data_IF_168349657430
#
_entry.id   IF_168349657430
#
_cell.length_a   1.000
_cell.length_b   1.000
_cell.length_c   1.000
_cell.angle_alpha   90.00
_cell.angle_beta   90.00
_cell.angle_gamma   90.00
#
_symmetry.space_group_name_H-M   'P 1'
#
loop_
_entity.id
_entity.type
_entity.pdbx_description
1 polymer ?
#
# COMPACT_ATOMS: atom_id res chain seq x y z
N UNK A 1 54.49 -55.06 -40.98
CA UNK A 1 53.35 -54.51 -39.65
C UNK A 1 53.85 -53.16 -39.29
N UNK A 2 53.61 -52.09 -39.37
CA UNK A 2 53.88 -50.66 -38.95
C UNK A 2 53.47 -50.21 -37.56
N UNK A 3 54.09 -49.66 -36.72
CA UNK A 3 53.22 -49.41 -34.89
C UNK A 3 53.43 -47.90 -35.36
N UNK A 4 52.36 -47.61 -35.30
CA UNK A 4 52.27 -45.70 -35.32
C UNK A 4 51.89 -45.44 -33.64
N UNK A 5 52.90 -44.69 -32.92
CA UNK A 5 53.72 -44.23 -31.38
C UNK A 5 52.64 -43.09 -31.35
N UNK A 6 51.88 -42.63 -31.09
CA UNK A 6 50.99 -41.52 -30.79
C UNK A 6 51.06 -41.44 -29.46
N UNK A 7 52.66 -39.93 -29.23
CA UNK A 7 52.28 -39.30 -27.72
C UNK A 7 51.94 -38.22 -28.01
N UNK A 8 50.92 -38.55 -27.37
CA UNK A 8 49.95 -37.14 -26.76
C UNK A 8 50.71 -36.33 -25.64
N UNK A 9 50.94 -35.23 -25.70
CA UNK A 9 51.74 -34.50 -24.64
C UNK A 9 50.50 -33.18 -25.02
N UNK A 10 49.14 -33.46 -23.95
CA UNK A 10 48.58 -32.70 -23.62
C UNK A 10 48.89 -31.35 -22.30
N UNK A 11 49.63 -30.29 -22.75
CA UNK A 11 49.78 -29.32 -22.22
C UNK A 11 48.89 -28.77 -21.01
N UNK A 12 48.70 -29.00 -20.01
CA UNK A 12 48.07 -28.65 -18.61
C UNK A 12 48.31 -26.99 -18.56
N UNK A 13 47.21 -26.48 -19.65
CA UNK A 13 47.38 -24.67 -19.01
C UNK A 13 46.63 -24.75 -18.18
N UNK A 14 47.57 -24.26 -17.00
CA UNK A 14 47.24 -24.30 -15.73
C UNK A 14 45.70 -22.63 -15.50
N UNK A 15 44.68 -22.92 -15.35
CA UNK A 15 44.07 -21.86 -15.38
C UNK A 15 43.85 -21.54 -13.68
N UNK A 16 44.85 -20.25 -13.80
CA UNK A 16 44.52 -19.52 -12.67
C UNK A 16 43.30 -18.83 -12.69
N UNK A 17 42.61 -19.56 -11.41
CA UNK A 17 41.38 -18.82 -10.65
C UNK A 17 41.58 -17.39 -10.32
N UNK A 18 41.35 -16.53 -11.21
CA UNK A 18 41.26 -15.35 -11.03
C UNK A 18 40.14 -15.41 -9.94
N UNK A 19 40.81 -14.95 -8.29
CA UNK A 19 39.47 -15.06 -7.78
C UNK A 19 38.96 -13.36 -7.80
N UNK A 20 37.80 -13.37 -8.30
CA UNK A 20 36.87 -12.15 -8.67
C UNK A 20 36.93 -11.32 -7.30
N UNK A 21 37.69 -10.03 -7.64
CA UNK A 21 37.09 -9.07 -6.33
C UNK A 21 35.88 -9.02 -5.98
N UNK A 22 35.32 -9.46 -4.98
CA UNK A 22 33.64 -9.21 -4.28
C UNK A 22 33.12 -7.94 -4.27
N UNK A 23 33.77 -6.64 -4.66
CA UNK A 23 33.29 -5.55 -4.58
C UNK A 23 33.49 -4.44 -5.99
N UNK A 24 33.06 -5.04 -6.77
CA UNK A 24 33.46 -4.31 -7.94
C UNK A 24 32.07 -3.68 -8.67
N UNK A 25 31.74 -2.26 -8.53
CA UNK A 25 30.51 -1.28 -9.00
C UNK A 25 31.07 -2.02 -10.56
N UNK A 26 29.90 -1.91 -11.16
CA UNK A 26 30.30 -1.64 -13.03
C UNK A 26 28.96 -0.62 -13.14
N UNK A 27 29.91 0.34 -13.86
CA UNK A 27 28.62 0.88 -14.80
C UNK A 27 28.55 1.48 -16.08
N UNK A 28 28.00 0.76 -16.70
CA UNK A 28 27.68 0.50 -17.82
C UNK A 28 27.61 2.06 -19.16
N UNK A 29 27.33 3.05 -18.77
CA UNK A 29 27.03 4.37 -19.08
C UNK A 29 27.17 5.32 -18.46
N UNK A 30 28.40 5.69 -18.12
CA UNK A 30 28.70 7.46 -17.37
C UNK A 30 29.04 8.58 -17.86
N UNK A 31 28.53 9.40 -17.96
CA UNK A 31 28.75 10.87 -18.55
C UNK A 31 29.51 11.33 -17.18
N UNK A 32 31.13 11.63 -17.12
CA UNK A 32 31.68 11.76 -16.02
C UNK A 32 31.99 13.63 -16.41
N UNK A 33 31.49 14.20 -15.08
CA UNK A 33 31.46 15.72 -14.54
C UNK A 33 32.14 16.06 -13.61
N UNK A 34 33.40 14.98 -13.18
CA UNK A 34 34.31 15.38 -12.29
C UNK A 34 34.22 15.40 -10.37
N UNK A 35 33.23 14.29 -10.57
CA UNK A 35 32.79 14.22 -8.75
C UNK A 35 33.60 13.49 -8.24
N UNK A 36 34.03 13.91 -7.13
CA UNK A 36 35.19 13.03 -6.00
C UNK A 36 34.00 12.87 -4.76
N UNK A 37 33.59 12.04 -4.41
CA UNK A 37 33.07 11.03 -3.37
C UNK A 37 33.66 10.65 -2.74
N UNK A 38 33.45 11.02 -1.22
CA UNK A 38 33.95 9.80 -0.20
C UNK A 38 33.06 8.53 -0.02
N UNK A 39 31.65 8.91 0.09
CA UNK A 39 31.42 7.54 0.22
C UNK A 39 30.06 7.52 -1.04
N UNK A 40 29.56 6.23 -1.63
CA UNK A 40 28.35 5.97 -2.29
C UNK A 40 27.54 4.93 -1.51
N UNK A 41 26.08 5.61 -1.22
CA UNK A 41 25.58 4.43 -0.57
C UNK A 41 24.14 4.54 -1.81
N UNK A 42 24.08 2.89 -2.25
CA UNK A 42 22.73 2.27 -3.02
C UNK A 42 21.85 1.56 -1.89
N UNK A 43 20.84 2.64 -1.70
CA UNK A 43 19.59 2.20 -1.00
C UNK A 43 19.01 1.65 -2.07
N UNK A 44 18.39 -0.13 -1.93
CA UNK A 44 17.59 -0.92 -2.90
C UNK A 44 16.66 -0.59 -1.74
N UNK A 45 15.41 0.18 -1.70
CA UNK A 45 14.18 0.01 -1.11
C UNK A 45 13.63 -1.02 -1.95
N UNK A 46 13.23 -2.37 -1.23
CA UNK A 46 12.59 -3.40 -1.73
C UNK A 46 11.27 -2.94 -2.75
N UNK A 47 11.32 -3.43 -3.66
CA UNK A 47 9.85 -3.36 -4.66
C UNK A 47 8.56 -3.65 -3.74
N UNK A 48 8.03 -2.51 -4.12
CA UNK A 48 6.64 -2.24 -3.07
C UNK A 48 5.62 -3.17 -3.61
N UNK A 49 5.38 -4.19 -2.92
CA UNK A 49 4.47 -5.69 -2.77
C UNK A 49 2.68 -5.08 -3.26
N UNK A 50 2.65 -5.13 -4.50
CA UNK A 50 1.46 -5.06 -4.90
C UNK A 50 0.22 -5.59 -4.48
N UNK A 51 -0.32 -6.24 -3.71
CA UNK A 51 -1.46 -6.78 -3.23
C UNK A 51 -2.65 -6.27 -4.17
N UNK A 52 -2.97 -7.19 -4.83
CA UNK A 52 -3.86 -7.25 -5.45
C UNK A 52 -5.62 -7.63 -4.62
N UNK A 53 -6.21 -6.53 -5.16
CA UNK A 53 -7.74 -6.55 -4.05
C UNK A 53 -8.00 -8.23 -4.20
N UNK A 54 -8.14 -8.45 -2.68
CA UNK A 54 -9.12 -9.69 -2.69
C UNK A 54 -10.58 -9.88 -3.34
N UNK A 55 -10.43 -10.93 -4.60
CA UNK A 55 -12.05 -11.30 -4.91
C UNK A 55 -13.09 -11.52 -4.45
N UNK A 56 -13.84 -10.40 -4.84
CA UNK A 56 -15.77 -10.15 -3.95
C UNK A 56 -15.18 -9.69 -2.69
N UNK A 57 -14.04 -9.19 -2.18
CA UNK A 57 -13.79 -7.80 -1.07
C UNK A 57 -14.06 -6.28 -1.90
N UNK A 58 -14.61 -5.53 -0.76
CA UNK A 58 -15.01 -4.06 -0.79
C UNK A 58 -14.23 -3.28 -1.38
N UNK A 59 -12.69 -3.92 -1.51
CA UNK A 59 -10.90 -3.14 -2.58
C UNK A 59 -11.18 -3.86 -3.84
N UNK A 60 -12.25 -4.71 -3.87
CA UNK A 60 -12.47 -4.94 -5.58
C UNK A 60 -13.35 -4.33 -6.34
N UNK A 61 -14.09 -3.37 -5.33
CA UNK A 61 -15.25 -2.51 -6.43
C UNK A 61 -15.09 -1.09 -6.09
N UNK A 62 -14.31 -0.50 -7.17
CA UNK A 62 -13.81 1.26 -6.79
C UNK A 62 -15.28 1.67 -6.21
N UNK A 63 -16.19 2.09 -6.40
CA UNK A 63 -17.31 2.42 -6.50
C UNK A 63 -17.52 1.72 -4.79
N UNK A 64 -17.44 0.82 -4.02
CA UNK A 64 -17.93 0.79 -2.84
C UNK A 64 -16.20 1.28 -1.97
N UNK A 65 -15.06 1.42 -2.53
CA UNK A 65 -14.04 1.60 -1.85
C UNK A 65 -14.02 2.72 -1.42
N UNK A 66 -14.44 3.47 -2.50
CA UNK A 66 -14.18 4.84 -2.55
C UNK A 66 -15.63 5.75 -1.81
N UNK A 67 -16.37 4.81 -1.70
CA UNK A 67 -17.37 5.52 -0.71
C UNK A 67 -17.06 4.95 1.00
N UNK A 68 -16.62 3.80 0.74
CA UNK A 68 -16.24 4.03 2.46
C UNK A 68 -14.90 4.28 2.82
N UNK A 69 -14.29 4.49 2.22
CA UNK A 69 -13.03 6.06 2.13
C UNK A 69 -13.83 6.91 2.37
N UNK A 70 -14.62 7.14 2.11
CA UNK A 70 -15.36 9.08 1.75
C UNK A 70 -16.01 9.27 3.58
N UNK A 71 -16.31 7.75 3.88
CA UNK A 71 -17.12 8.12 5.00
C UNK A 71 -16.18 7.56 6.03
N UNK A 72 -15.08 7.54 6.04
CA UNK A 72 -13.66 7.44 7.09
C UNK A 72 -12.92 8.38 7.25
N UNK A 73 -13.07 9.28 6.02
CA UNK A 73 -12.27 10.75 5.66
C UNK A 73 -13.38 11.50 6.62
N UNK A 74 -14.54 11.50 6.26
CA UNK A 74 -15.77 12.16 7.07
C UNK A 74 -15.63 12.25 8.90
N UNK A 75 -15.77 10.81 8.89
CA UNK A 75 -15.16 10.44 10.60
C UNK A 75 -14.45 11.20 11.25
N UNK A 76 -13.40 10.75 10.66
CA UNK A 76 -12.22 11.72 11.12
C UNK A 76 -11.89 13.66 10.90
N UNK A 77 -12.49 13.69 9.69
CA UNK A 77 -12.74 15.33 9.65
C UNK A 77 -13.35 15.93 11.08
N UNK A 78 -14.77 15.22 11.07
CA UNK A 78 -15.48 15.29 12.38
C UNK A 78 -14.58 15.46 13.80
N UNK A 79 -14.22 13.76 14.39
CA UNK A 79 -13.76 13.61 14.92
C UNK A 79 -12.36 14.83 15.43
N UNK A 80 -11.58 15.02 14.18
CA UNK A 80 -10.62 16.06 14.31
C UNK A 80 -11.31 17.41 15.42
N UNK A 81 -12.34 17.74 14.81
CA UNK A 81 -13.16 18.98 15.87
C UNK A 81 -13.37 18.69 16.70
N UNK A 82 -13.53 17.58 16.95
CA UNK A 82 -14.34 17.30 18.31
C UNK A 82 -12.77 17.13 19.43
N UNK A 83 -11.86 16.65 19.24
CA UNK A 83 -10.91 16.18 19.68
C UNK A 83 -9.17 17.23 19.38
N UNK A 84 -9.52 17.84 18.62
CA UNK A 84 -8.20 18.56 18.28
C UNK A 84 -7.63 17.62 17.38
N UNK A 85 -6.54 18.28 16.38
CA UNK A 85 -5.73 18.03 15.04
C UNK A 85 -4.77 16.77 16.19
N UNK A 86 -4.00 17.24 17.26
CA UNK A 86 -2.90 16.40 17.89
C UNK A 86 -3.05 15.83 18.74
N UNK A 87 -4.74 15.63 19.55
CA UNK A 87 -5.03 14.19 19.56
C UNK A 87 -5.88 12.85 19.39
N UNK A 88 -5.46 13.45 17.84
CA UNK A 88 -6.58 12.65 17.06
C UNK A 88 -5.68 11.26 17.06
N UNK A 89 -6.71 9.87 17.08
CA UNK A 89 -5.91 8.42 17.59
C UNK A 89 -6.81 7.85 16.29
N UNK A 90 -5.95 7.87 15.04
CA UNK A 90 -6.48 7.48 13.56
C UNK A 90 -6.98 5.86 13.76
N UNK A 91 -5.82 5.11 14.74
CA UNK A 91 -5.41 3.51 14.51
C UNK A 91 -6.78 3.20 15.06
N UNK A 92 -7.69 3.74 16.54
CA UNK A 92 -8.93 3.28 17.54
C UNK A 92 -9.94 3.03 16.33
N UNK A 93 -10.11 4.44 15.56
CA UNK A 93 -10.74 3.43 14.60
C UNK A 93 -10.64 2.69 13.60
N UNK A 94 -9.57 2.61 12.93
CA UNK A 94 -9.40 1.17 12.11
C UNK A 94 -9.31 0.02 13.04
N UNK A 95 -9.02 -0.38 13.88
CA UNK A 95 -9.26 -0.88 15.24
C UNK A 95 -10.61 -1.41 15.67
N UNK A 96 -11.59 -0.29 16.09
CA UNK A 96 -12.89 -0.43 15.95
C UNK A 96 -13.67 -1.08 15.06
N UNK A 97 -13.28 -1.10 13.34
CA UNK A 97 -13.52 -1.49 12.22
C UNK A 97 -13.04 -3.08 12.04
N UNK A 98 -11.83 -3.62 12.01
CA UNK A 98 -11.49 -4.84 12.12
C UNK A 98 -11.50 -5.69 13.39
N UNK A 99 -12.38 -5.36 14.54
CA UNK A 99 -13.21 -5.85 15.60
C UNK A 99 -13.93 -6.70 15.24
N UNK A 100 -14.96 -5.65 14.68
CA UNK A 100 -16.35 -5.96 14.25
C UNK A 100 -16.41 -6.21 13.28
N UNK A 101 -15.88 -6.12 11.95
CA UNK A 101 -15.48 -7.08 11.18
C UNK A 101 -14.45 -8.08 10.62
N UNK A 102 -13.55 -8.79 11.69
CA UNK A 102 -12.41 -9.31 11.81
C UNK A 102 -11.33 -9.52 10.51
N UNK A 103 -11.57 -8.20 9.70
CA UNK A 103 -10.63 -8.08 8.21
C UNK A 103 -10.09 -6.66 8.43
N UNK A 104 -9.36 -6.40 7.73
CA UNK A 104 -9.02 -4.44 7.26
C UNK A 104 -10.26 -4.54 6.41
N UNK A 105 -11.03 -2.95 6.47
CA UNK A 105 -12.12 -2.88 6.14
C UNK A 105 -11.75 -2.87 4.61
N UNK A 106 -11.12 -2.46 4.05
CA UNK A 106 -10.87 -2.87 2.45
C UNK A 106 -11.13 -4.49 2.04
N UNK A 107 -10.36 -5.50 3.03
CA UNK A 107 -10.58 -6.24 2.67
C UNK A 107 -12.06 -7.53 3.30
N UNK A 108 -13.00 -6.44 3.52
CA UNK A 108 -14.25 -6.56 3.97
C UNK A 108 -15.36 -7.39 2.76
N UNK A 109 -15.82 -8.51 2.51
CA UNK A 109 -16.76 -8.90 1.34
C UNK A 109 -17.72 -8.25 1.14
N UNK A 110 -17.89 -7.59 0.22
CA UNK A 110 -18.90 -7.04 -0.78
C UNK A 110 -20.29 -6.86 0.02
N UNK A 111 -20.94 -8.49 0.26
CA UNK A 111 -22.30 -8.37 0.33
C UNK A 111 -22.32 -7.80 2.28
N UNK A 112 -21.40 -7.50 2.71
CA UNK A 112 -21.20 -6.81 4.21
C UNK A 112 -21.04 -5.42 4.08
N UNK A 113 -21.42 -5.01 2.77
CA UNK A 113 -21.06 -3.21 2.59
C UNK A 113 -21.80 -2.44 3.09
N UNK A 114 -22.97 -2.84 3.50
CA UNK A 114 -24.66 -2.09 3.67
C UNK A 114 -24.35 -2.19 5.27
N UNK A 115 -23.44 -3.31 5.76
CA UNK A 115 -23.40 -3.02 7.27
C UNK A 115 -22.11 -2.35 7.63
N UNK A 116 -21.20 -2.70 6.69
CA UNK A 116 -19.96 -1.42 7.04
C UNK A 116 -19.91 -0.30 6.92
N UNK A 117 -21.09 0.21 5.77
CA UNK A 117 -21.25 2.02 5.48
C UNK A 117 -22.02 1.97 6.61
N UNK A 118 -23.17 1.35 7.31
CA UNK A 118 -24.48 2.11 8.23
C UNK A 118 -23.50 1.92 9.36
N UNK A 119 -22.81 0.91 9.73
CA UNK A 119 -22.07 0.75 10.80
C UNK A 119 -20.98 2.55 11.04
N UNK A 120 -20.25 3.05 9.47
CA UNK A 120 -19.38 3.84 9.78
C UNK A 120 -20.46 4.91 9.62
N UNK A 121 -21.37 5.32 9.09
CA UNK A 121 -22.54 6.52 9.47
C UNK A 121 -22.72 6.50 10.72
N UNK A 122 -23.59 5.28 11.92
CA UNK A 122 -24.03 5.73 13.04
C UNK A 122 -22.72 6.31 13.94
N UNK A 123 -21.12 5.74 13.35
CA UNK A 123 -20.16 6.56 13.84
C UNK A 123 -20.28 7.68 14.06
N UNK A 124 -20.22 8.22 12.53
CA UNK A 124 -20.40 9.82 11.92
C UNK A 124 -21.44 10.56 13.18
N UNK A 125 -22.68 9.65 13.04
CA UNK A 125 -23.80 10.66 13.71
C UNK A 125 -23.30 10.20 15.10
N UNK A 126 -22.32 9.93 15.90
CA UNK A 126 -22.04 9.81 17.28
C UNK A 126 -21.18 11.10 17.66
N UNK A 127 -20.20 11.56 17.06
CA UNK A 127 -20.08 12.16 17.01
C UNK A 127 -20.47 13.87 17.45
N UNK A 128 -19.71 14.77 18.16
CA UNK A 128 -20.33 16.14 18.52
C UNK A 128 -21.14 16.82 17.32
N UNK A 129 -20.16 17.21 16.00
CA UNK A 129 -20.31 17.69 14.95
C UNK A 129 -21.65 17.00 13.86
N UNK A 130 -21.81 15.65 14.19
CA UNK A 130 -23.01 14.59 13.89
C UNK A 130 -23.99 15.07 14.25
N UNK A 131 -24.12 14.98 15.69
CA UNK A 131 -25.14 15.04 16.84
C UNK A 131 -26.01 16.51 16.60
N UNK A 132 -24.94 17.65 16.39
CA UNK A 132 -25.18 19.04 16.03
C UNK A 132 -26.04 19.00 14.75
N UNK A 133 -25.39 18.25 13.43
CA UNK A 133 -25.89 18.38 12.40
C UNK A 133 -27.63 17.78 12.08
N UNK A 134 -27.38 16.54 12.74
CA UNK A 134 -28.82 15.73 13.13
C UNK A 134 -29.84 17.44 14.15
N UNK A 135 -29.77 17.61 15.34
CA UNK A 135 -30.63 18.22 15.69
C UNK A 135 -30.86 19.48 14.59
N UNK A 136 -30.23 20.01 13.76
CA UNK A 136 -30.74 20.98 12.91
C UNK A 136 -31.06 20.39 11.95
N UNK A 137 -31.50 19.27 11.65
CA UNK A 137 -31.87 18.53 10.37
C UNK A 137 -31.19 18.24 9.01
N UNK A 138 -30.12 18.78 9.25
CA UNK A 138 -28.61 18.49 7.93
C UNK A 138 -28.23 17.43 7.94
N UNK A 139 -28.02 16.57 6.59
CA UNK A 139 -27.67 15.52 6.99
C UNK A 139 -25.99 15.51 7.24
N UNK A 140 -25.39 14.81 7.86
CA UNK A 140 -23.63 14.56 8.13
C UNK A 140 -23.26 13.96 6.92
N UNK A 141 -23.35 13.51 6.33
CA UNK A 141 -22.68 12.52 5.06
C UNK A 141 -23.67 12.38 4.33
N UNK A 142 -23.18 12.08 2.55
CA UNK A 142 -24.15 11.68 1.85
C UNK A 142 -24.07 10.36 1.30
N UNK A 143 -25.37 9.93 1.39
CA UNK A 143 -25.59 8.19 1.02
C UNK A 143 -25.20 7.41 -0.39
N UNK A 144 -25.14 6.70 -0.82
CA UNK A 144 -24.04 5.47 -1.65
C UNK A 144 -24.42 6.20 -2.78
N UNK A 145 -26.10 6.43 -3.17
CA UNK A 145 -26.22 6.57 -4.20
C UNK A 145 -26.19 8.61 -4.27
N UNK A 146 -26.36 9.37 -3.59
CA UNK A 146 -25.70 10.96 -3.38
C UNK A 146 -24.25 10.79 -3.58
N UNK A 147 -23.64 9.69 -3.19
CA UNK A 147 -22.09 9.92 -3.48
C UNK A 147 -21.29 9.26 -4.51
N UNK A 148 -22.20 8.34 -5.46
CA UNK A 148 -22.52 8.41 -7.07
C UNK A 148 -22.32 9.10 -7.78
N UNK A 149 -23.71 9.76 -7.45
CA UNK A 149 -24.25 10.68 -8.60
C UNK A 149 -22.97 12.24 -8.53
N UNK A 150 -22.66 12.52 -7.38
CA UNK A 150 -21.50 13.47 -7.57
C UNK A 150 -20.53 13.33 -8.11
N UNK A 151 -19.47 12.00 -8.00
CA UNK A 151 -18.68 11.59 -7.84
C UNK A 151 -18.04 10.69 -9.13
N UNK A 152 -19.05 9.93 -9.72
CA UNK A 152 -19.34 8.81 -10.96
C UNK A 152 -20.27 9.00 -12.39
N UNK A 153 -20.38 10.81 -11.94
CA UNK A 153 -20.52 11.72 -13.52
C UNK A 153 -19.45 11.53 -14.64
#
# INVERSE_FOLDING_TARGET
MLRLKVGLISSSSGQSKETMPSNVITLDSVKNHGVIANQVTLNNSPAKVVLLPAVGSIASSLKHQNYIKYLIDKYHAYKIVEVGKSNMKYPVFYNALKRKFGAKWDMVPIDRFLELSTYIQDRIEKTVLGKKLKAQGKKSYSTFEEYLAKNCN
#
